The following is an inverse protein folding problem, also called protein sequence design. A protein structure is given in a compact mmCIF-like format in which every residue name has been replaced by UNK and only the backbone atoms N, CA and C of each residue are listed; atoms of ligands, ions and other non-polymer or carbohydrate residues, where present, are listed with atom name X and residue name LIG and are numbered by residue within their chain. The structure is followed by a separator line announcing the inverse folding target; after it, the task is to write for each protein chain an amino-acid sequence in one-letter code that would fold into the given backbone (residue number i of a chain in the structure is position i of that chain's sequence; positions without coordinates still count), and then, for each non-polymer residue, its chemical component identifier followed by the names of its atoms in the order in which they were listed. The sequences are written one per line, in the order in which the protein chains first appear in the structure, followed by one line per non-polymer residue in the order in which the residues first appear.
data_IF_180361829943
#
_entry.id   IF_180361829943
#
_cell.length_a   1.000
_cell.length_b   1.000
_cell.length_c   1.000
_cell.angle_alpha   90.00
_cell.angle_beta   90.00
_cell.angle_gamma   90.00
#
_symmetry.space_group_name_H-M   'P 1'
#
loop_
_entity.id
_entity.type
_entity.pdbx_description
1 polymer ?
#
# COMPACT_ATOMS: atom_id res chain seq x y z
N UNK A 1 65.62 33.39 -30.26
CA UNK A 1 64.84 32.64 -30.30
C UNK A 1 64.35 31.69 -29.23
N UNK A 2 63.52 32.26 -28.25
CA UNK A 2 63.52 31.28 -27.10
C UNK A 2 62.36 31.56 -26.91
N UNK A 3 60.70 30.56 -27.27
CA UNK A 3 59.60 30.73 -26.69
C UNK A 3 58.95 31.01 -25.40
N UNK A 4 58.16 31.75 -25.21
CA UNK A 4 57.34 31.46 -24.15
C UNK A 4 55.93 30.57 -24.34
N UNK A 5 55.85 29.85 -23.54
CA UNK A 5 54.53 28.88 -24.07
C UNK A 5 53.66 29.56 -22.41
N UNK A 6 52.65 30.40 -22.79
CA UNK A 6 51.73 30.90 -21.95
C UNK A 6 51.04 29.89 -21.70
N UNK A 7 51.00 28.85 -20.49
CA UNK A 7 50.05 27.98 -19.61
C UNK A 7 49.30 28.80 -19.15
N UNK A 8 47.95 28.76 -19.67
CA UNK A 8 46.63 29.29 -19.30
C UNK A 8 45.58 28.01 -18.30
N UNK A 9 45.67 28.32 -16.97
CA UNK A 9 44.77 26.83 -16.27
C UNK A 9 43.78 27.45 -15.97
N UNK A 10 42.63 26.68 -17.06
CA UNK A 10 41.14 27.06 -17.26
C UNK A 10 40.63 26.45 -15.67
N UNK A 11 40.79 27.13 -14.73
CA UNK A 11 39.54 26.57 -13.50
C UNK A 11 38.56 26.74 -13.62
N UNK A 12 37.93 25.70 -14.23
CA UNK A 12 36.27 24.95 -14.36
C UNK A 12 35.91 25.50 -12.80
N UNK A 13 35.19 26.67 -11.97
CA UNK A 13 34.66 26.28 -11.02
C UNK A 13 33.25 25.75 -11.32
N UNK A 14 33.20 24.87 -10.51
CA UNK A 14 31.83 23.85 -10.65
C UNK A 14 30.72 24.73 -9.48
N UNK A 15 30.05 25.45 -9.99
CA UNK A 15 29.25 25.40 -9.44
C UNK A 15 28.14 23.99 -9.14
N UNK A 16 28.15 23.50 -7.82
CA UNK A 16 26.67 22.67 -7.43
C UNK A 16 25.95 23.27 -6.94
N UNK A 17 24.87 23.18 -7.97
CA UNK A 17 23.64 23.76 -7.52
C UNK A 17 23.23 22.71 -6.90
N UNK A 18 22.69 23.36 -5.27
CA UNK A 18 22.29 22.74 -3.91
C UNK A 18 20.51 22.58 -4.85
N UNK A 19 19.73 22.13 -5.48
CA UNK A 19 19.07 21.91 -5.83
C UNK A 19 17.87 21.26 -4.32
N UNK A 20 17.13 22.43 -3.80
CA UNK A 20 16.57 22.38 -2.66
C UNK A 20 15.52 20.72 -2.93
N UNK A 21 15.96 20.16 -2.30
CA UNK A 21 15.13 18.66 -2.19
C UNK A 21 13.66 19.22 -1.95
N UNK A 22 12.63 19.35 -3.14
CA UNK A 22 11.43 19.42 -2.61
C UNK A 22 10.54 18.20 -2.13
N UNK A 23 10.17 18.58 -0.62
CA UNK A 23 10.04 17.71 0.35
C UNK A 23 8.47 17.19 -0.23
N UNK A 24 8.34 16.22 -0.70
CA UNK A 24 7.12 15.51 -1.86
C UNK A 24 6.24 15.66 -0.52
N UNK A 25 5.58 16.39 -0.66
CA UNK A 25 4.34 15.62 0.83
C UNK A 25 4.19 14.33 0.85
N UNK A 26 4.29 13.08 1.93
CA UNK A 26 3.97 12.46 1.44
C UNK A 26 2.81 11.63 2.75
N UNK A 27 1.91 10.70 2.46
CA UNK A 27 1.21 10.64 2.95
C UNK A 27 1.01 8.78 3.63
N UNK A 28 -0.04 8.63 4.43
CA UNK A 28 0.08 6.96 5.17
C UNK A 28 -1.28 6.66 4.88
N UNK A 29 -1.87 5.31 3.41
CA UNK A 29 -3.01 4.70 3.48
C UNK A 29 -3.12 3.93 4.31
N UNK A 30 -4.28 3.94 4.56
CA UNK A 30 -4.52 2.77 5.57
C UNK A 30 -5.71 2.01 4.91
N UNK A 31 -6.13 1.15 5.71
CA UNK A 31 -7.51 0.37 5.36
C UNK A 31 -7.68 -0.83 5.98
N UNK A 32 -9.18 -1.75 5.40
CA UNK A 32 -9.05 -3.04 5.87
C UNK A 32 -9.21 -3.64 4.48
N UNK A 33 -9.35 -5.13 4.59
CA UNK A 33 -10.10 -5.94 3.52
C UNK A 33 -10.77 -7.06 4.50
N UNK A 34 -12.36 -7.25 4.54
CA UNK A 34 -13.32 -8.04 5.11
C UNK A 34 -13.13 -9.01 4.63
N UNK A 35 -12.94 -10.64 4.06
CA UNK A 35 -13.54 -11.46 3.62
C UNK A 35 -14.63 -11.91 3.87
N UNK A 36 -15.53 -12.22 3.74
CA UNK A 36 -16.82 -13.06 4.07
C UNK A 36 -16.84 -14.46 4.01
N UNK A 37 -17.34 -15.04 4.87
CA UNK A 37 -17.32 -16.36 4.72
C UNK A 37 -18.92 -16.62 5.11
N UNK A 38 -18.99 -18.04 4.80
CA UNK A 38 -19.93 -18.85 5.37
C UNK A 38 -19.55 -19.82 6.98
N UNK A 39 -20.62 -20.13 7.39
CA UNK A 39 -20.36 -20.98 8.65
C UNK A 39 -20.38 -21.95 8.04
N UNK A 40 -19.34 -23.45 8.56
CA UNK A 40 -19.70 -24.77 7.95
C UNK A 40 -19.40 -25.37 8.77
N UNK A 41 -20.38 -25.52 10.14
CA UNK A 41 -19.92 -27.04 11.11
C UNK A 41 -18.92 -26.81 12.18
N UNK A 42 -19.34 -27.61 12.95
CA UNK A 42 -18.25 -27.36 14.11
C UNK A 42 -18.18 -26.35 14.84
N UNK A 43 -18.12 -26.03 15.65
CA UNK A 43 -18.15 -24.89 16.88
C UNK A 43 -16.82 -24.97 17.48
N UNK A 44 -15.98 -24.35 16.28
CA UNK A 44 -14.83 -23.47 16.98
C UNK A 44 -15.24 -22.59 17.77
N UNK A 45 -14.76 -21.93 19.13
CA UNK A 45 -15.48 -20.88 19.34
C UNK A 45 -14.82 -19.56 18.86
N UNK A 46 -14.99 -19.02 17.66
CA UNK A 46 -14.52 -17.74 17.55
C UNK A 46 -15.22 -16.65 18.02
N UNK A 47 -14.59 -16.23 19.15
CA UNK A 47 -15.17 -15.05 19.54
C UNK A 47 -14.94 -13.61 18.88
N UNK A 48 -15.12 -12.75 18.83
CA UNK A 48 -14.85 -11.35 18.27
C UNK A 48 -13.35 -11.37 18.69
N UNK A 49 -12.66 -10.84 17.56
CA UNK A 49 -11.08 -10.45 17.69
C UNK A 49 -10.31 -11.34 17.65
N UNK A 50 -10.86 -12.90 18.12
CA UNK A 50 -10.08 -14.13 17.40
C UNK A 50 -9.06 -14.18 16.14
N UNK A 51 -8.33 -14.78 15.99
CA UNK A 51 -7.09 -14.35 15.21
C UNK A 51 -8.15 -15.31 13.95
N UNK A 52 -7.96 -15.12 12.76
CA UNK A 52 -9.30 -15.41 11.50
C UNK A 52 -7.76 -15.97 10.24
N UNK A 53 -7.97 -16.63 9.55
CA UNK A 53 -7.84 -16.95 8.41
C UNK A 53 -8.59 -17.66 7.19
N UNK A 54 -8.16 -17.21 6.20
CA UNK A 54 -9.11 -17.26 4.95
C UNK A 54 -8.73 -18.85 4.11
N UNK A 55 -10.35 -19.13 3.59
CA UNK A 55 -9.70 -20.28 2.63
C UNK A 55 -10.49 -20.09 1.22
N UNK A 56 -10.65 -21.18 0.41
CA UNK A 56 -11.75 -21.42 -0.78
C UNK A 56 -11.03 -20.14 -1.86
N UNK A 57 -10.10 -19.84 -2.00
CA UNK A 57 -9.93 -18.78 -3.07
C UNK A 57 -9.25 -17.76 -2.44
N UNK A 58 -9.45 -17.36 -1.32
CA UNK A 58 -8.97 -16.12 -0.35
C UNK A 58 -7.34 -16.16 -0.20
N UNK A 59 -6.98 -17.48 -0.35
CA UNK A 59 -5.41 -18.24 0.37
C UNK A 59 -4.59 -17.07 0.46
N UNK A 60 -4.54 -16.01 -0.81
CA UNK A 60 -3.40 -14.66 -1.35
C UNK A 60 -3.95 -13.82 -0.31
N UNK A 61 -4.78 -13.57 0.48
CA UNK A 61 -5.35 -13.28 1.21
C UNK A 61 -4.89 -13.27 2.83
N UNK A 62 -3.64 -13.12 3.08
CA UNK A 62 -3.38 -13.45 4.56
C UNK A 62 -2.55 -12.39 5.69
N UNK A 63 -2.15 -12.91 6.77
CA UNK A 63 -1.00 -11.68 7.35
C UNK A 63 0.24 -11.94 6.69
N UNK A 64 0.23 -10.90 7.01
CA UNK A 64 1.98 -10.36 6.14
C UNK A 64 2.18 -10.58 5.02
N UNK A 65 1.20 -10.40 4.10
CA UNK A 65 1.14 -9.98 2.47
C UNK A 65 1.49 -8.73 2.32
N UNK A 66 1.52 -8.55 0.67
CA UNK A 66 2.24 -7.54 0.57
C UNK A 66 1.04 -6.80 0.31
N UNK A 67 0.98 -5.32 0.62
CA UNK A 67 0.00 -4.24 -0.19
C UNK A 67 1.01 -3.36 -0.44
N UNK A 68 1.10 -3.08 -2.02
CA UNK A 68 2.04 -2.22 -3.16
C UNK A 68 1.11 -1.19 -3.50
N UNK A 69 1.54 0.07 -3.88
CA UNK A 69 1.61 1.09 -4.41
C UNK A 69 2.39 1.38 -5.67
N UNK A 70 1.77 1.86 -6.51
CA UNK A 70 2.18 2.21 -7.94
C UNK A 70 1.84 3.84 -7.80
N UNK A 71 2.57 4.58 -8.36
CA UNK A 71 2.48 5.90 -9.38
C UNK A 71 1.99 5.90 -10.61
N UNK A 72 1.75 7.06 -11.33
CA UNK A 72 1.42 7.49 -12.82
C UNK A 72 2.29 6.63 -13.83
N UNK A 73 3.29 6.77 -12.79
CA UNK A 73 5.21 6.01 -13.92
C UNK A 73 4.88 4.41 -13.83
N UNK A 74 3.87 4.36 -13.06
CA UNK A 74 3.44 2.30 -12.73
C UNK A 74 4.93 2.09 -12.29
N UNK A 75 5.85 2.93 -11.38
CA UNK A 75 6.53 2.50 -10.54
C UNK A 75 5.96 2.25 -9.06
N UNK A 76 6.69 1.38 -8.65
CA UNK A 76 6.37 0.76 -7.00
C UNK A 76 6.82 2.16 -5.93
N UNK A 77 5.55 2.79 -5.52
CA UNK A 77 6.04 4.01 -5.24
C UNK A 77 6.18 3.77 -3.12
N UNK A 78 5.34 2.93 -2.87
CA UNK A 78 5.55 2.69 -1.18
C UNK A 78 5.04 0.86 -0.82
N UNK A 79 5.72 0.25 0.16
CA UNK A 79 5.24 -0.90 0.39
C UNK A 79 4.34 -1.04 1.30
N UNK A 80 3.27 -1.54 2.06
CA UNK A 80 3.44 -2.07 3.56
C UNK A 80 2.91 -3.73 3.34
N UNK A 81 1.94 -4.55 4.27
CA UNK A 81 1.45 -4.79 4.34
C UNK A 81 0.38 -5.56 5.17
N UNK A 82 -0.74 -6.55 5.05
CA UNK A 82 -1.86 -7.13 5.78
C UNK A 82 -1.01 -7.24 7.39
N UNK A 83 -1.42 -6.99 8.16
CA UNK A 83 -2.13 -7.52 9.75
C UNK A 83 -2.30 -8.50 9.78
N UNK A 84 -2.87 -9.30 10.69
CA UNK A 84 -3.70 -10.59 11.37
C UNK A 84 -4.96 -10.62 11.14
N UNK A 85 -5.02 -11.46 10.21
CA UNK A 85 -6.68 -11.69 10.49
C UNK A 85 -7.63 -11.71 11.87
N UNK A 86 -8.26 -10.69 11.92
CA UNK A 86 -9.66 -11.01 12.96
C UNK A 86 -10.79 -11.06 12.44
N UNK A 87 -11.19 -11.89 13.40
CA UNK A 87 -12.65 -12.69 13.41
C UNK A 87 -13.53 -12.10 13.79
N UNK A 88 -14.70 -11.18 12.86
CA UNK A 88 -16.03 -11.18 12.82
C UNK A 88 -17.02 -11.18 13.14
N UNK A 89 -17.81 -11.22 14.04
CA UNK A 89 -19.25 -11.87 14.01
C UNK A 89 -20.02 -11.11 12.79
N UNK A 90 -20.88 -11.61 11.86
CA UNK A 90 -22.29 -10.35 11.25
C UNK A 90 -23.05 -10.89 11.94
N UNK A 91 -24.01 -9.98 11.63
CA UNK A 91 -24.79 -9.13 12.08
C UNK A 91 -25.92 -10.76 11.55
N UNK A 92 -25.93 -11.50 10.18
CA UNK A 92 -26.39 -13.09 10.13
C UNK A 92 -25.57 -13.84 10.62
N UNK A 93 -26.12 -14.80 11.88
CA UNK A 93 -25.49 -15.62 12.42
C UNK A 93 -25.09 -17.12 11.12
N UNK A 94 -25.24 -16.78 10.00
CA UNK A 94 -24.83 -17.98 9.38
C UNK A 94 -23.37 -17.14 8.29
N UNK A 95 -22.98 -16.19 8.55
CA UNK A 95 -21.93 -16.00 8.01
C UNK A 95 -21.12 -15.12 9.40
N UNK A 96 -19.81 -14.84 8.67
CA UNK A 96 -18.88 -14.17 9.53
C UNK A 96 -17.74 -13.58 8.51
N UNK A 97 -16.85 -12.69 9.34
CA UNK A 97 -15.59 -11.96 8.54
C UNK A 97 -14.42 -12.26 8.73
N UNK A 98 -13.61 -12.47 8.22
CA UNK A 98 -12.11 -12.28 8.76
C UNK A 98 -11.34 -10.83 7.85
N UNK A 99 -11.08 -10.24 9.00
CA UNK A 99 -10.72 -8.73 8.67
C UNK A 99 -9.28 -8.50 8.84
N UNK A 100 -8.68 -8.07 7.60
CA UNK A 100 -7.04 -7.74 8.04
C UNK A 100 -6.99 -6.81 7.76
N UNK A 101 -6.41 -5.16 8.65
CA UNK A 101 -5.79 -4.27 8.38
C UNK A 101 -4.76 -3.99 7.38
N UNK A 102 -4.18 -3.09 7.03
CA UNK A 102 -3.28 -2.35 6.53
C UNK A 102 -2.66 -1.30 6.90
N UNK A 103 -1.32 -0.65 6.52
CA UNK A 103 -0.95 0.64 6.67
C UNK A 103 0.38 0.09 5.85
N UNK A 104 0.46 1.59 4.71
CA UNK A 104 1.43 1.75 4.08
C UNK A 104 2.05 3.10 3.69
N UNK A 105 3.34 3.45 4.78
CA UNK A 105 3.62 4.48 4.95
C UNK A 105 4.21 4.86 3.99
N UNK A 106 4.44 6.44 4.21
CA UNK A 106 5.55 6.80 3.11
C UNK A 106 4.94 7.17 1.84
N UNK A 107 3.87 7.45 1.34
CA UNK A 107 3.02 7.19 0.15
C UNK A 107 3.53 8.52 -0.12
N UNK A 108 4.56 8.62 -1.81
CA UNK A 108 4.16 9.93 -2.70
C UNK A 108 3.00 10.74 -3.07
N UNK A 109 2.93 11.71 -3.04
CA UNK A 109 2.09 12.75 -4.07
C UNK A 109 2.17 12.06 -5.44
N UNK A 110 0.98 11.35 -6.05
CA UNK A 110 0.74 11.43 -7.22
C UNK A 110 -0.33 11.54 -8.28
N UNK A 111 -0.91 12.35 -9.49
CA UNK A 111 -1.96 12.06 -9.92
C UNK A 111 -3.09 10.47 -9.63
N UNK A 112 -2.44 9.45 -10.30
CA UNK A 112 -2.93 8.22 -10.15
C UNK A 112 -2.35 7.34 -9.31
N UNK A 113 -2.70 6.45 -8.69
CA UNK A 113 -2.23 5.13 -7.90
C UNK A 113 -2.96 3.64 -8.23
N UNK A 114 -2.13 2.98 -8.63
CA UNK A 114 -2.70 1.34 -8.63
C UNK A 114 -2.13 0.67 -7.34
N UNK A 115 -3.39 -0.02 -6.73
CA UNK A 115 -3.05 -0.33 -5.13
C UNK A 115 -3.81 -1.99 -5.41
N UNK A 116 -2.20 -2.68 -4.98
CA UNK A 116 -2.36 -4.23 -5.12
C UNK A 116 -2.21 -4.66 -3.71
N UNK A 117 -3.41 -5.69 -3.41
CA UNK A 117 -3.02 -7.02 -2.13
C UNK A 117 -3.27 -8.23 -2.72
N UNK A 118 -1.60 -8.78 -2.35
CA UNK A 118 -1.90 -10.14 -2.26
C UNK A 118 -1.86 -10.31 -4.38
N UNK A 119 -2.96 -11.17 -4.22
CA UNK A 119 -3.13 -11.88 -5.97
C UNK A 119 -3.84 -11.08 -6.47
N UNK A 120 -5.11 -9.84 -5.88
CA UNK A 120 -6.03 -9.31 -6.56
C UNK A 120 -5.68 -8.55 -7.65
N UNK A 121 -6.75 -8.43 -8.78
CA UNK A 121 -6.94 -7.47 -9.67
C UNK A 121 -6.84 -6.13 -8.77
N UNK A 122 -5.76 -5.04 -9.05
CA UNK A 122 -5.59 -3.91 -8.73
C UNK A 122 -6.39 -3.13 -9.16
N UNK A 123 -6.70 -2.14 -7.56
CA UNK A 123 -7.61 -1.12 -7.82
C UNK A 123 -6.60 0.45 -8.60
N UNK A 124 -7.33 1.04 -9.44
CA UNK A 124 -6.72 2.19 -9.87
C UNK A 124 -7.62 3.47 -9.06
N UNK A 125 -7.14 4.53 -8.58
CA UNK A 125 -7.75 5.73 -7.94
C UNK A 125 -6.90 6.53 -7.75
N UNK A 126 -7.22 8.11 -8.25
CA UNK A 126 -6.64 9.51 -8.59
C UNK A 126 -6.79 9.94 -7.01
N UNK A 127 -5.47 10.98 -7.11
CA UNK A 127 -4.87 11.56 -5.93
C UNK A 127 -6.58 12.06 -5.17
N UNK A 128 -7.12 12.56 -5.85
CA UNK A 128 -8.45 13.30 -5.30
C UNK A 128 -9.70 11.95 -5.13
N UNK A 129 -9.68 10.84 -5.08
CA UNK A 129 -10.48 9.69 -4.39
C UNK A 129 -9.88 9.62 -3.14
N UNK A 130 -8.64 9.31 -3.37
CA UNK A 130 -7.73 9.53 -2.20
C UNK A 130 -7.92 10.67 -0.60
N UNK A 131 -7.74 11.53 -1.13
CA UNK A 131 -7.92 12.90 -0.32
C UNK A 131 -9.12 12.77 0.35
N UNK A 132 -10.12 12.49 -1.11
CA UNK A 132 -11.71 12.72 -0.23
C UNK A 132 -12.09 11.90 0.56
N UNK A 133 -11.46 10.35 0.65
CA UNK A 133 -11.42 9.43 1.67
C UNK A 133 -10.38 9.39 2.70
N UNK A 134 -9.65 10.27 3.13
CA UNK A 134 -8.82 10.67 4.01
C UNK A 134 -7.39 9.79 3.92
N UNK A 135 -7.35 8.74 2.81
CA UNK A 135 -6.33 8.16 2.61
C UNK A 135 -7.06 6.86 3.29
N UNK A 136 -8.14 6.59 3.38
CA UNK A 136 -8.42 5.47 3.97
C UNK A 136 -9.25 4.65 2.88
N UNK A 137 -8.69 3.31 2.99
CA UNK A 137 -9.78 1.60 1.99
C UNK A 137 -10.35 0.67 2.36
N UNK A 138 -11.40 0.80 2.53
CA UNK A 138 -12.05 -0.48 2.83
C UNK A 138 -12.47 -1.10 1.91
N UNK A 139 -12.07 -2.61 2.11
CA UNK A 139 -12.81 -3.59 0.48
C UNK A 139 -13.55 -4.58 1.38
N UNK A 140 -14.50 -5.49 0.59
CA UNK A 140 -15.38 -6.89 1.54
C UNK A 140 -15.08 -7.45 -0.04
N UNK A 141 -14.71 -8.93 0.14
CA UNK A 141 -14.56 -9.85 -0.58
C UNK A 141 -15.37 -10.92 -0.29
N UNK A 142 -15.76 -11.29 -0.97
CA UNK A 142 -17.10 -12.42 -1.21
C UNK A 142 -16.95 -13.47 -1.99
N UNK A 143 -17.42 -15.03 -2.25
CA UNK A 143 -17.82 -15.34 -3.01
C UNK A 143 -18.78 -15.38 -3.78
#
# INVERSE_FOLDING_TARGET
MIEFLSSTVLIASQLTAIAPSAVSQSYTLTGSIQVLESFRGASFPFQEGNICFTDRGFNDISSGRTVSIKDANNTIAAIGKLGEGRFNQSQDSSLWTCTFKFSVPNVPESPFYTISVGGRKPIALTLEDLKARNWILEFTLSL
#
